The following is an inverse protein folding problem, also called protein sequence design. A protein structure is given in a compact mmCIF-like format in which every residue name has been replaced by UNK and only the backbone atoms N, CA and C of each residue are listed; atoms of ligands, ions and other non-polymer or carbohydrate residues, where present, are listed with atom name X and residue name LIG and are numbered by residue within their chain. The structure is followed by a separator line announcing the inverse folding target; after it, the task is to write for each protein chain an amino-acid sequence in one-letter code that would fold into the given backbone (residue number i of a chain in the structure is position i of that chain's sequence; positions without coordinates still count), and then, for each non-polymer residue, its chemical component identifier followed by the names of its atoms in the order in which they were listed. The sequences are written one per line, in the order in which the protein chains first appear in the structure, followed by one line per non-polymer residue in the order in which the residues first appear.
data_IF_855476770563
#
_entry.id   IF_855476770563
#
_cell.length_a   1.000
_cell.length_b   1.000
_cell.length_c   1.000
_cell.angle_alpha   90.00
_cell.angle_beta   90.00
_cell.angle_gamma   90.00
#
_symmetry.space_group_name_H-M   'P 1'
#
loop_
_entity.id
_entity.type
_entity.pdbx_description
1 polymer ?
#
# COMPACT_ATOMS: atom_id res chain seq x y z
N UNK A 1 12.42 28.02 -9.65
CA UNK A 1 11.48 27.51 -9.19
C UNK A 1 11.72 26.84 -7.94
N UNK A 2 10.92 27.19 -6.55
CA UNK A 2 10.87 26.78 -5.25
C UNK A 2 10.51 24.97 -5.50
N UNK A 3 11.39 24.00 -5.10
CA UNK A 3 10.97 22.75 -4.93
C UNK A 3 9.90 23.06 -3.37
N UNK A 4 8.72 23.34 -3.71
CA UNK A 4 8.00 23.55 -2.73
C UNK A 4 7.65 21.79 -2.07
N UNK A 5 7.67 22.01 -0.52
CA UNK A 5 7.96 20.86 0.65
C UNK A 5 6.80 20.29 0.35
N UNK A 6 6.63 19.10 0.28
CA UNK A 6 5.73 18.10 -0.39
C UNK A 6 5.29 17.38 0.89
N UNK A 7 4.12 17.60 1.82
CA UNK A 7 3.36 17.05 2.62
C UNK A 7 3.99 15.21 2.72
N UNK A 8 4.48 14.72 3.54
CA UNK A 8 5.03 13.37 3.80
C UNK A 8 3.87 13.16 5.22
N UNK A 9 3.67 11.52 5.29
CA UNK A 9 2.51 11.44 6.21
C UNK A 9 3.37 9.83 6.65
N UNK A 10 3.17 9.52 8.09
CA UNK A 10 3.92 8.55 8.74
C UNK A 10 2.67 8.02 9.86
N UNK A 11 2.54 6.56 10.13
CA UNK A 11 1.65 6.08 11.61
C UNK A 11 2.12 6.04 12.43
N UNK A 12 1.72 6.38 13.53
CA UNK A 12 2.52 5.97 14.99
C UNK A 12 2.77 4.14 15.27
N UNK A 13 3.83 4.00 15.43
CA UNK A 13 3.84 2.31 15.75
C UNK A 13 3.19 2.15 17.05
N UNK A 14 2.65 2.71 17.63
CA UNK A 14 2.21 3.17 19.45
C UNK A 14 0.56 2.74 19.26
N UNK A 15 0.10 4.16 18.14
CA UNK A 15 -1.33 4.63 18.50
C UNK A 15 -1.66 4.06 16.70
N UNK A 16 -2.70 2.95 16.57
CA UNK A 16 -2.94 2.63 15.58
C UNK A 16 -3.82 3.83 14.94
N UNK A 17 -4.46 5.04 16.00
CA UNK A 17 -5.16 5.68 15.18
C UNK A 17 -4.86 7.00 14.99
N UNK A 18 -2.88 7.33 15.39
CA UNK A 18 -2.52 8.21 15.46
C UNK A 18 -1.23 8.14 13.98
N UNK A 19 -1.31 9.11 13.73
CA UNK A 19 -0.45 9.83 12.66
C UNK A 19 0.50 11.22 12.93
N UNK A 20 1.77 11.16 12.03
CA UNK A 20 2.13 12.51 11.58
C UNK A 20 2.03 12.84 10.66
N UNK A 21 1.77 14.02 9.82
CA UNK A 21 2.06 15.00 8.90
C UNK A 21 3.26 15.83 8.90
N UNK A 22 4.44 15.74 7.85
CA UNK A 22 5.27 16.63 7.80
C UNK A 22 5.66 17.19 7.09
N UNK A 23 6.20 18.48 6.86
CA UNK A 23 6.02 19.40 5.68
C UNK A 23 6.96 20.45 6.20
N UNK A 24 6.50 21.77 6.44
CA UNK A 24 6.96 22.87 6.63
C UNK A 24 6.64 23.19 8.17
N UNK A 25 5.77 22.32 8.69
CA UNK A 25 5.79 22.07 10.18
C UNK A 25 5.34 20.77 10.68
N UNK A 26 5.51 20.41 11.91
CA UNK A 26 5.28 18.56 12.24
C UNK A 26 3.55 19.13 12.77
N UNK A 27 2.57 18.18 12.70
CA UNK A 27 1.46 17.70 12.80
C UNK A 27 0.93 16.71 13.37
N UNK A 28 0.55 16.42 14.85
CA UNK A 28 -0.14 15.31 15.47
C UNK A 28 -2.23 14.97 15.28
N UNK A 29 -1.96 14.21 14.58
CA UNK A 29 -3.40 14.11 14.72
C UNK A 29 -3.85 12.45 14.56
N UNK A 30 -5.64 12.35 15.33
CA UNK A 30 -5.91 11.20 15.51
C UNK A 30 -7.04 10.88 14.61
N UNK A 31 -6.85 9.62 14.40
CA UNK A 31 -8.43 8.80 13.66
C UNK A 31 -9.24 8.70 14.53
N UNK A 32 -10.46 9.75 14.90
CA UNK A 32 -11.48 9.34 16.01
C UNK A 32 -12.96 10.04 14.90
N UNK A 33 -14.02 9.62 15.31
CA UNK A 33 -15.11 10.74 15.34
C UNK A 33 -14.47 11.99 15.78
N UNK A 34 -14.42 13.02 14.46
CA UNK A 34 -13.52 14.50 14.37
C UNK A 34 -14.14 15.48 13.55
N UNK A 35 -13.56 16.77 13.64
CA UNK A 35 -13.94 17.37 12.71
C UNK A 35 -13.67 17.51 11.55
N UNK A 36 -12.37 17.03 10.97
CA UNK A 36 -11.94 17.12 9.65
C UNK A 36 -12.37 15.55 9.02
N UNK A 37 -13.38 15.27 8.03
CA UNK A 37 -13.68 14.27 7.49
C UNK A 37 -12.53 13.38 6.69
N UNK A 38 -12.02 11.90 6.39
CA UNK A 38 -11.38 11.69 5.91
C UNK A 38 -12.06 10.77 4.97
N UNK A 39 -12.73 10.06 5.38
CA UNK A 39 -13.77 9.05 4.68
C UNK A 39 -15.32 9.41 4.95
N UNK A 40 -16.18 8.54 4.46
CA UNK A 40 -17.63 8.65 5.11
C UNK A 40 -17.55 8.10 6.61
N UNK A 41 -16.87 6.92 6.90
CA UNK A 41 -16.93 6.34 8.17
C UNK A 41 -15.63 7.19 8.89
N UNK A 42 -14.65 7.33 8.82
CA UNK A 42 -14.00 8.10 9.28
C UNK A 42 -13.29 9.70 9.29
N UNK A 43 -12.57 9.92 10.61
CA UNK A 43 -12.33 11.45 10.25
C UNK A 43 -10.90 11.51 11.41
N UNK A 44 -10.53 13.32 11.30
CA UNK A 44 -9.03 13.62 11.49
C UNK A 44 -9.62 14.26 12.85
N UNK A 45 -8.67 14.52 13.82
CA UNK A 45 -8.74 15.11 15.20
C UNK A 45 -7.59 15.76 15.24
N UNK A 46 -6.76 17.06 15.04
CA UNK A 46 -5.51 17.35 15.16
C UNK A 46 -5.49 17.82 16.61
N UNK A 47 -4.43 17.14 17.21
CA UNK A 47 -3.81 17.02 18.77
C UNK A 47 -2.78 18.06 19.14
N UNK A 48 -2.15 18.24 18.26
CA UNK A 48 -0.86 19.30 18.60
C UNK A 48 0.06 19.76 16.84
N UNK A 49 0.39 20.65 16.79
CA UNK A 49 1.37 21.03 16.37
C UNK A 49 3.16 22.12 16.70
N UNK A 50 3.45 21.81 15.99
CA UNK A 50 5.15 21.84 15.87
C UNK A 50 5.94 22.85 14.63
N UNK A 51 5.83 24.22 15.06
CA UNK A 51 6.23 25.01 13.45
C UNK A 51 7.96 25.51 14.02
N UNK A 52 8.46 25.11 15.35
CA UNK A 52 9.60 25.80 15.60
C UNK A 52 11.08 25.29 14.56
N UNK A 53 10.83 23.97 14.22
CA UNK A 53 11.50 23.38 13.12
C UNK A 53 11.52 23.61 12.01
N UNK A 54 10.85 24.82 11.06
CA UNK A 54 11.02 24.65 9.31
C UNK A 54 11.20 23.78 8.42
N UNK A 55 11.11 23.43 7.33
CA UNK A 55 11.57 22.69 6.43
C UNK A 55 12.45 21.00 6.59
N UNK A 56 11.79 20.49 7.51
CA UNK A 56 12.24 19.22 7.79
C UNK A 56 12.14 18.39 6.62
N UNK A 57 13.47 17.35 6.16
CA UNK A 57 13.06 16.68 5.19
C UNK A 57 12.74 15.16 5.24
N UNK A 58 12.84 14.76 7.12
CA UNK A 58 13.18 13.26 7.71
C UNK A 58 12.11 13.60 8.96
N UNK A 59 11.37 12.33 9.29
CA UNK A 59 10.72 12.51 10.92
C UNK A 59 10.76 10.80 11.20
N UNK A 60 11.28 10.53 12.49
CA UNK A 60 10.63 9.27 12.65
C UNK A 60 10.02 8.95 13.81
N UNK A 61 9.20 7.78 14.14
CA UNK A 61 9.05 7.79 15.66
C UNK A 61 9.70 7.03 16.36
N UNK A 62 9.56 7.36 17.66
CA UNK A 62 10.51 6.52 19.04
C UNK A 62 9.55 5.45 19.08
N UNK A 63 10.62 4.22 19.09
CA UNK A 63 10.27 2.99 18.95
C UNK A 63 9.72 2.06 20.28
N UNK A 64 10.31 3.15 21.25
CA UNK A 64 9.29 2.49 22.41
C UNK A 64 8.33 2.66 22.91
N UNK A 65 7.50 1.74 23.13
CA UNK A 65 6.12 2.54 24.18
C UNK A 65 6.11 2.97 25.26
N UNK A 66 6.06 4.08 25.61
CA UNK A 66 5.56 4.06 27.54
C UNK A 66 4.27 3.95 27.75
N UNK A 67 3.60 2.92 28.83
CA UNK A 67 2.24 3.10 28.98
C UNK A 67 1.72 4.61 29.42
N UNK A 68 0.62 4.90 29.59
CA UNK A 68 -0.13 6.17 29.21
C UNK A 68 0.35 6.75 30.60
N UNK A 69 1.18 8.36 31.00
CA UNK A 69 0.87 8.63 32.19
C UNK A 69 0.36 9.00 33.17
N UNK A 70 0.31 7.50 34.05
CA UNK A 70 -0.72 7.75 35.24
C UNK A 70 -0.06 9.43 35.94
N UNK A 71 -0.74 10.26 37.26
CA UNK A 71 -0.67 11.11 37.61
C UNK A 71 0.51 11.18 38.23
N UNK A 72 1.13 9.77 38.42
CA UNK A 72 2.51 9.68 39.18
C UNK A 72 3.65 9.44 38.96
N UNK A 73 3.78 9.36 37.20
CA UNK A 73 5.00 8.59 36.29
C UNK A 73 5.62 10.70 36.06
N UNK A 74 6.42 11.15 37.09
CA UNK A 74 7.29 11.90 37.25
C UNK A 74 8.45 11.60 36.27
N UNK A 75 9.08 10.56 36.36
CA UNK A 75 10.44 10.22 35.56
C UNK A 75 10.06 9.25 34.47
N UNK A 76 9.57 9.79 33.84
CA UNK A 76 9.88 9.14 32.13
C UNK A 76 10.76 9.12 31.66
N UNK A 77 11.33 8.30 30.30
CA UNK A 77 12.82 9.00 30.16
C UNK A 77 12.54 9.50 28.56
N UNK A 78 11.27 9.26 27.91
CA UNK A 78 10.84 10.32 27.10
C UNK A 78 10.74 12.02 27.54
N UNK A 79 10.03 12.46 28.80
CA UNK A 79 10.71 13.82 29.20
C UNK A 79 11.92 14.23 29.22
N UNK A 80 13.04 13.53 29.28
CA UNK A 80 14.26 13.49 29.12
C UNK A 80 14.63 13.58 27.51
N UNK A 81 14.07 13.33 26.97
CA UNK A 81 14.68 13.05 25.06
C UNK A 81 14.13 14.68 24.91
N UNK A 82 12.97 15.41 25.64
CA UNK A 82 12.20 16.33 24.97
C UNK A 82 13.41 17.35 24.95
N UNK A 83 13.88 18.39 23.93
CA UNK A 83 14.70 19.50 23.42
C UNK A 83 15.81 19.14 23.57
N UNK A 84 16.52 17.58 23.39
CA UNK A 84 17.80 17.13 22.92
C UNK A 84 18.13 17.25 22.01
N UNK A 85 19.04 17.75 21.56
CA UNK A 85 19.71 18.07 20.06
C UNK A 85 20.42 17.01 19.85
N UNK A 86 20.78 16.10 18.75
CA UNK A 86 22.10 15.36 18.13
C UNK A 86 22.58 16.03 17.03
N UNK A 87 23.83 16.50 17.24
CA UNK A 87 24.43 17.44 16.45
C UNK A 87 25.05 17.05 15.37
N UNK A 88 25.79 16.81 14.36
CA UNK A 88 26.91 16.44 13.54
C UNK A 88 27.79 17.82 13.76
N UNK A 89 29.37 17.11 13.83
CA UNK A 89 30.56 17.89 13.89
C UNK A 89 30.30 18.82 13.09
N UNK A 90 29.78 18.60 11.69
CA UNK A 90 29.64 19.82 10.57
C UNK A 90 28.35 19.79 10.21
N UNK A 91 27.91 20.97 10.37
CA UNK A 91 26.34 21.03 10.02
C UNK A 91 26.06 21.05 8.60
N UNK A 92 24.61 20.08 8.05
CA UNK A 92 24.66 19.44 6.98
C UNK A 92 23.37 19.16 6.63
N UNK A 93 22.85 18.90 5.76
CA UNK A 93 21.27 18.48 5.43
C UNK A 93 21.13 16.83 6.15
N UNK A 94 20.25 16.64 6.23
CA UNK A 94 19.83 15.68 7.35
C UNK A 94 19.04 14.70 6.48
N UNK A 95 19.64 13.43 5.75
CA UNK A 95 18.80 13.00 4.73
C UNK A 95 17.48 12.51 4.90
N UNK A 96 17.65 11.49 6.09
CA UNK A 96 17.00 10.04 6.68
C UNK A 96 17.53 10.10 8.02
N UNK A 97 16.28 9.54 8.80
CA UNK A 97 16.29 9.30 10.52
C UNK A 97 15.69 7.77 10.42
N UNK A 98 16.16 6.94 11.15
CA UNK A 98 16.24 5.35 11.61
C UNK A 98 16.53 5.25 12.73
N UNK A 99 15.21 4.59 13.60
CA UNK A 99 15.35 4.31 15.42
C UNK A 99 15.68 2.84 14.98
N UNK A 100 16.82 2.46 15.67
CA UNK A 100 16.88 1.22 15.86
C UNK A 100 15.63 0.35 16.51
N UNK A 101 14.73 -0.69 15.78
CA UNK A 101 13.66 -1.40 16.12
C UNK A 101 14.02 -1.57 17.69
N UNK A 102 15.28 -2.86 17.94
CA UNK A 102 15.52 -3.59 19.27
C UNK A 102 16.34 -2.53 20.48
N UNK A 103 17.38 -2.33 19.56
CA UNK A 103 18.45 -0.77 20.68
C UNK A 103 17.56 0.26 20.47
N UNK A 104 16.12 0.79 20.64
CA UNK A 104 15.56 1.61 21.26
C UNK A 104 16.08 2.66 21.60
N UNK A 105 17.44 2.82 22.23
CA UNK A 105 18.34 4.50 22.46
C UNK A 105 18.78 4.42 21.25
N UNK A 106 19.24 3.65 20.11
CA UNK A 106 20.03 4.41 19.11
C UNK A 106 19.06 4.82 17.81
N UNK A 107 19.70 6.10 17.54
CA UNK A 107 19.34 6.90 16.61
C UNK A 107 20.57 6.68 15.17
N UNK A 108 19.95 6.72 14.11
CA UNK A 108 20.85 6.95 12.95
C UNK A 108 20.54 7.89 11.94
N UNK A 109 21.14 8.44 11.63
CA UNK A 109 20.91 9.95 10.78
C UNK A 109 22.22 9.96 9.53
N UNK A 110 21.40 9.86 8.18
CA UNK A 110 21.94 9.93 7.22
C UNK A 110 22.15 11.07 6.81
N UNK A 111 23.54 11.46 6.23
CA UNK A 111 23.32 12.85 6.05
C UNK A 111 24.39 13.55 4.64
N UNK A 112 23.98 14.76 4.02
CA UNK A 112 25.31 15.25 2.67
C UNK A 112 26.34 14.54 3.11
N UNK A 113 26.94 14.62 1.53
CA UNK A 113 28.60 14.72 1.59
C UNK A 113 29.21 15.63 2.38
N UNK A 114 30.32 15.37 3.36
CA UNK A 114 31.02 16.42 3.84
C UNK A 114 32.81 15.73 3.43
N UNK A 115 33.94 16.43 2.79
CA UNK A 115 35.09 15.93 2.21
C UNK A 115 36.26 15.22 3.78
N UNK A 116 35.38 15.39 5.46
CA UNK A 116 36.23 15.60 6.23
C UNK A 116 35.17 14.83 7.01
N UNK A 117 34.15 14.07 6.84
CA UNK A 117 33.40 13.89 7.61
C UNK A 117 32.75 12.47 7.39
N UNK A 118 32.02 11.60 7.58
CA UNK A 118 31.09 10.69 7.92
C UNK A 118 29.31 10.71 7.67
N UNK A 119 29.07 10.96 6.66
CA UNK A 119 27.40 10.75 6.51
C UNK A 119 26.52 9.99 7.16
N UNK A 120 26.90 8.90 7.81
CA UNK A 120 25.80 8.33 8.59
C UNK A 120 26.79 8.02 10.08
N UNK A 121 25.51 8.70 10.97
CA UNK A 121 25.87 9.29 12.44
C UNK A 121 25.03 8.24 13.28
N UNK A 122 25.39 7.61 14.32
CA UNK A 122 24.28 6.58 14.93
C UNK A 122 24.82 7.28 16.55
N UNK A 123 23.78 8.06 17.01
CA UNK A 123 24.01 8.62 18.29
C UNK A 123 23.10 7.32 19.26
N UNK A 124 23.79 6.98 20.36
CA UNK A 124 23.17 6.38 21.78
C UNK A 124 22.12 7.45 22.52
N UNK A 125 20.80 7.73 22.59
CA UNK A 125 19.77 9.34 23.59
C UNK A 125 20.68 8.85 24.83
N UNK A 126 21.25 7.76 25.64
CA UNK A 126 21.73 7.71 26.81
C UNK A 126 22.45 8.14 26.99
N UNK A 127 23.38 8.53 25.81
CA UNK A 127 24.80 9.48 26.14
C UNK A 127 25.11 10.70 27.06
N UNK A 128 25.46 10.80 28.34
CA UNK A 128 25.69 12.00 28.79
C UNK A 128 26.32 12.95 28.28
N UNK A 129 26.24 14.13 27.79
CA UNK A 129 26.95 15.07 26.87
C UNK A 129 28.33 14.94 27.73
N UNK A 130 29.23 15.11 26.43
CA UNK A 130 30.61 15.33 27.05
C UNK A 130 31.79 16.68 26.42
N UNK A 131 31.80 17.45 27.26
CA UNK A 131 32.37 18.93 26.82
C UNK A 131 33.69 18.81 26.17
N UNK A 132 34.03 17.75 26.02
CA UNK A 132 35.43 17.96 25.42
C UNK A 132 35.78 17.97 23.59
N UNK A 133 34.19 17.38 23.54
CA UNK A 133 33.94 17.48 21.67
C UNK A 133 33.35 18.77 21.33
N UNK A 134 33.42 19.69 22.00
CA UNK A 134 32.63 20.86 21.49
C UNK A 134 33.92 22.19 21.06
N UNK A 135 33.95 22.79 19.81
CA UNK A 135 34.94 23.65 19.54
C UNK A 135 34.03 24.76 20.44
N UNK A 136 35.04 25.94 21.42
CA UNK A 136 34.25 26.84 22.26
C UNK A 136 33.16 28.33 21.40
N UNK A 137 33.43 28.09 20.03
CA UNK A 137 32.56 28.96 19.40
C UNK A 137 31.20 28.54 19.29
N UNK A 138 30.50 26.78 19.31
CA UNK A 138 29.19 26.66 19.23
C UNK A 138 28.39 26.69 20.37
N UNK A 139 29.21 27.22 21.80
CA UNK A 139 28.21 27.48 23.08
C UNK A 139 28.04 29.29 22.88
N UNK A 140 27.92 29.56 22.04
CA UNK A 140 27.47 31.10 21.90
C UNK A 140 26.45 31.62 20.78
N UNK A 141 26.21 30.53 20.20
CA UNK A 141 24.81 30.20 19.71
C UNK A 141 23.57 29.55 20.02
N UNK A 142 23.87 28.70 20.88
CA UNK A 142 22.42 28.25 22.16
C UNK A 142 22.69 29.13 23.21
N UNK A 143 21.75 30.75 23.18
CA UNK A 143 21.68 31.50 24.23
C UNK A 143 21.44 30.32 25.56
N UNK A 144 22.37 30.27 26.78
CA UNK A 144 21.99 30.32 27.80
C UNK A 144 20.64 29.27 28.26
N UNK A 145 21.10 27.61 27.47
CA UNK A 145 20.28 26.72 28.10
C UNK A 145 20.81 25.70 27.88
N UNK A 146 21.22 24.74 29.19
CA UNK A 146 21.34 23.35 29.83
C UNK A 146 22.42 23.05 28.44
N UNK A 147 23.53 23.02 28.95
CA UNK A 147 24.80 22.43 28.36
C UNK A 147 25.06 20.63 28.02
N UNK A 148 23.83 20.04 29.08
CA UNK A 148 23.46 18.66 29.08
C UNK A 148 22.55 18.02 27.34
N UNK A 149 21.84 18.95 27.40
CA UNK A 149 20.63 18.15 26.06
C UNK A 149 21.65 18.58 24.95
N UNK A 150 22.47 18.90 24.74
CA UNK A 150 23.11 18.82 23.20
C UNK A 150 24.19 17.51 22.91
N UNK A 151 23.69 16.54 22.20
CA UNK A 151 24.94 15.75 21.89
C UNK A 151 25.52 15.42 20.78
N UNK A 152 26.92 15.62 20.45
CA UNK A 152 27.66 16.16 19.46
C UNK A 152 28.60 14.28 19.12
N UNK A 153 28.72 14.05 20.26
CA UNK A 153 29.85 12.61 20.11
C UNK A 153 28.48 11.24 19.29
N UNK A 154 28.99 10.64 18.36
CA UNK A 154 28.02 9.97 17.69
C UNK A 154 28.41 8.67 18.25
N UNK A 155 28.00 7.49 18.81
CA UNK A 155 28.92 6.21 18.65
C UNK A 155 29.35 5.49 17.81
N UNK A 156 28.73 5.56 16.42
CA UNK A 156 29.02 5.27 15.18
C UNK A 156 29.85 6.30 14.34
N UNK A 157 30.42 6.19 13.19
CA UNK A 157 30.68 7.09 12.59
C UNK A 157 31.26 6.37 10.84
N UNK A 158 30.17 6.36 10.07
CA UNK A 158 30.31 5.35 8.58
C UNK A 158 30.24 6.31 7.66
N UNK A 159 30.76 5.44 6.68
CA UNK A 159 30.24 5.83 5.24
C UNK A 159 31.48 7.41 4.95
N UNK A 160 32.48 7.57 4.93
CA UNK A 160 33.23 8.67 4.82
C UNK A 160 33.45 9.27 3.57
N UNK A 161 33.24 10.47 3.32
CA UNK A 161 33.57 11.31 2.08
C UNK A 161 32.38 10.76 0.95
N UNK A 162 31.30 10.35 1.96
CA UNK A 162 30.04 9.74 0.29
C UNK A 162 29.11 10.70 1.39
N UNK A 163 27.78 10.74 0.59
CA UNK A 163 26.63 11.42 1.01
C UNK A 163 25.77 10.12 1.56
N UNK A 164 24.63 9.94 1.96
CA UNK A 164 23.59 9.16 2.43
C UNK A 164 22.58 9.37 2.15
N UNK A 165 21.60 9.12 1.84
CA UNK A 165 20.48 9.45 0.58
C UNK A 165 19.51 8.60 1.89
N UNK A 166 19.37 7.08 2.17
CA UNK A 166 18.06 6.57 2.58
C UNK A 166 19.04 5.49 3.62
N UNK A 167 18.49 5.18 4.87
CA UNK A 167 18.95 4.29 5.66
C UNK A 167 17.71 3.35 6.30
N UNK A 168 17.95 1.92 6.32
CA UNK A 168 17.17 1.15 7.17
C UNK A 168 17.78 0.18 7.93
N UNK A 169 17.45 -0.41 8.65
CA UNK A 169 17.96 -1.37 9.94
C UNK A 169 17.33 -2.49 9.62
N UNK A 170 18.47 -3.50 9.44
CA UNK A 170 18.13 -4.86 9.22
C UNK A 170 18.12 -6.08 10.21
N UNK A 171 16.20 -6.26 10.30
CA UNK A 171 15.90 -6.90 11.60
C UNK A 171 16.63 -8.59 11.89
N UNK A 172 17.68 -8.90 11.21
CA UNK A 172 18.53 -9.99 11.14
C UNK A 172 19.24 -10.86 12.91
N UNK A 173 19.19 -11.83 13.14
CA UNK A 173 20.16 -12.41 14.42
C UNK A 173 20.32 -11.36 15.39
N UNK A 174 21.13 -10.20 15.08
CA UNK A 174 22.26 -9.86 15.71
C UNK A 174 21.80 -8.09 15.73
N UNK A 175 21.01 -7.71 14.86
CA UNK A 175 20.14 -6.45 15.12
C UNK A 175 20.73 -4.96 15.25
N UNK A 176 22.47 -5.45 14.78
CA UNK A 176 23.57 -4.37 14.62
C UNK A 176 23.69 -4.31 12.85
N UNK A 177 22.73 -4.60 11.86
CA UNK A 177 23.55 -4.34 10.47
C UNK A 177 22.29 -3.56 9.76
N UNK A 178 22.89 -2.43 9.38
CA UNK A 178 22.50 -0.98 8.61
C UNK A 178 22.77 -1.33 7.61
N UNK A 179 21.95 -1.03 6.38
CA UNK A 179 21.65 -0.82 5.19
C UNK A 179 21.43 0.80 4.91
N UNK A 180 22.21 0.84 4.09
CA UNK A 180 22.63 2.45 3.74
C UNK A 180 22.17 2.61 2.34
N UNK A 181 21.81 3.75 1.55
CA UNK A 181 21.77 4.30 0.61
C UNK A 181 23.03 5.33 0.02
N UNK A 182 23.98 4.98 0.09
CA UNK A 182 25.37 5.82 -0.27
C UNK A 182 25.43 6.36 -1.52
N UNK A 183 25.78 7.40 -1.32
CA UNK A 183 26.60 7.70 -3.06
C UNK A 183 27.22 6.68 -4.37
N UNK A 184 26.60 6.29 -5.41
CA UNK A 184 26.35 5.18 -5.96
C UNK A 184 26.05 4.25 -5.76
N UNK A 185 26.16 3.77 -4.49
CA UNK A 185 26.07 2.45 -3.94
C UNK A 185 24.90 1.99 -2.63
N UNK A 186 24.22 0.86 -2.78
CA UNK A 186 24.24 0.07 -1.50
C UNK A 186 25.15 -0.50 -0.85
N UNK A 187 24.89 0.11 1.07
CA UNK A 187 26.04 -0.39 1.94
C UNK A 187 25.34 -1.15 2.66
N UNK A 188 25.81 -2.70 3.27
CA UNK A 188 25.92 -2.60 4.40
C UNK A 188 26.59 -2.87 5.64
N UNK A 189 26.21 -1.95 6.74
CA UNK A 189 27.57 -1.88 7.79
C UNK A 189 27.33 -3.17 8.67
N UNK A 190 28.12 -3.72 9.46
CA UNK A 190 28.22 -3.94 10.62
C UNK A 190 28.86 -3.49 12.02
N UNK A 191 27.74 -3.28 12.53
CA UNK A 191 28.13 -2.52 13.83
C UNK A 191 29.03 -3.13 14.97
N UNK A 192 29.15 -4.40 14.39
CA UNK A 192 30.24 -5.12 15.20
C UNK A 192 31.96 -5.34 14.74
N UNK A 193 31.50 -4.81 13.53
CA UNK A 193 33.08 -5.04 13.08
C UNK A 193 32.95 -3.74 12.13
N UNK A 194 33.23 -2.73 12.20
CA UNK A 194 32.78 -1.15 11.61
C UNK A 194 34.13 -1.06 10.40
N UNK A 195 35.19 -1.70 10.44
CA UNK A 195 36.13 -1.80 9.28
C UNK A 195 35.92 -2.43 8.44
N UNK A 196 35.12 -3.27 7.92
CA UNK A 196 34.03 -4.23 7.10
C UNK A 196 32.98 -3.63 6.73
N UNK A 197 32.31 -3.43 5.21
CA UNK A 197 31.36 -2.75 4.92
C UNK A 197 31.16 -4.38 3.26
N UNK A 198 29.47 -4.20 3.17
CA UNK A 198 29.17 -5.50 1.71
C UNK A 198 28.72 -4.31 1.13
N UNK A 199 29.07 -3.96 0.19
CA UNK A 199 28.91 -3.44 -0.54
C UNK A 199 28.17 -3.50 -2.25
N UNK A 200 27.02 -3.25 -2.96
CA UNK A 200 26.65 -3.25 -4.28
C UNK A 200 26.66 -1.67 -4.93
N UNK A 201 27.07 -2.02 -6.06
CA UNK A 201 27.33 -0.26 -7.20
C UNK A 201 25.80 -0.08 -7.61
N UNK A 202 24.91 0.95 -7.85
CA UNK A 202 23.54 1.03 -7.99
C UNK A 202 23.38 2.16 -7.57
N UNK A 203 22.26 3.20 -8.71
CA UNK A 203 21.84 4.49 -8.66
C UNK A 203 20.61 4.13 -7.20
N UNK A 204 19.98 2.84 -7.22
CA UNK A 204 18.94 2.93 -7.13
C UNK A 204 19.35 3.08 -4.83
N UNK A 205 19.36 4.37 -4.95
CA UNK A 205 19.88 4.76 -3.33
C UNK A 205 18.88 5.83 -2.81
N UNK A 206 17.89 6.89 -3.38
CA UNK A 206 17.25 7.73 -3.17
C UNK A 206 16.44 7.21 -1.52
N UNK A 207 15.77 6.03 -2.26
CA UNK A 207 14.82 5.49 -0.43
C UNK A 207 15.29 3.83 -0.83
N UNK A 208 15.66 3.14 0.57
CA UNK A 208 15.80 1.86 0.93
C UNK A 208 14.51 1.01 1.61
N UNK A 209 13.61 0.09 1.46
CA UNK A 209 12.89 -0.44 2.51
C UNK A 209 13.05 -2.06 2.86
N UNK A 210 12.96 -2.20 4.18
CA UNK A 210 13.05 -4.07 4.09
C UNK A 210 11.24 -4.42 4.09
N UNK A 211 11.27 -5.72 3.26
CA UNK A 211 9.98 -5.97 3.97
C UNK A 211 9.55 -6.57 5.04
N UNK A 212 8.35 -5.94 5.60
CA UNK A 212 8.26 -6.68 6.98
C UNK A 212 8.07 -8.08 7.56
N UNK A 213 7.99 -8.93 6.49
CA UNK A 213 7.69 -10.44 6.97
C UNK A 213 8.87 -11.37 6.17
N UNK A 214 9.59 -10.42 4.68
CA UNK A 214 11.08 -11.15 4.42
C UNK A 214 12.27 -10.26 4.52
N UNK A 215 12.71 -10.68 5.98
CA UNK A 215 14.12 -9.74 6.24
C UNK A 215 14.93 -9.32 5.21
N UNK A 216 15.46 -10.39 4.29
CA UNK A 216 16.30 -10.83 3.67
C UNK A 216 15.90 -9.67 2.05
N UNK A 217 14.73 -9.39 2.12
CA UNK A 217 13.86 -8.77 0.71
C UNK A 217 14.25 -7.69 0.91
N UNK A 218 14.82 -6.33 0.28
CA UNK A 218 14.44 -5.36 0.16
C UNK A 218 14.37 -4.79 -1.00
N UNK A 219 13.67 -3.32 -1.26
CA UNK A 219 13.42 -2.68 -2.58
C UNK A 219 14.50 -1.70 -2.23
N UNK A 220 14.90 -0.57 -3.13
CA UNK A 220 15.35 0.62 -3.65
C UNK A 220 15.00 1.15 -4.40
N UNK A 221 15.23 2.05 -4.65
CA UNK A 221 15.05 2.89 -5.79
C UNK A 221 15.15 3.92 -6.26
N UNK A 222 15.46 4.72 -7.57
CA UNK A 222 16.13 5.44 -7.85
C UNK A 222 15.17 6.04 -9.21
N UNK A 223 14.45 7.87 -9.58
CA UNK A 223 14.07 8.02 -10.71
C UNK A 223 12.78 6.71 -10.82
N UNK A 224 12.35 6.34 -11.71
CA UNK A 224 10.86 5.56 -11.84
C UNK A 224 11.24 4.47 -11.29
N UNK A 225 12.69 3.87 -11.71
CA UNK A 225 12.88 2.79 -11.24
C UNK A 225 12.86 2.00 -10.09
N UNK A 226 12.16 0.95 -9.57
CA UNK A 226 12.76 -0.17 -8.30
C UNK A 226 13.31 -1.13 -8.68
N UNK A 227 14.49 -1.48 -7.59
CA UNK A 227 14.95 -2.57 -7.71
C UNK A 227 14.91 -3.45 -6.55
N UNK A 228 14.62 -4.55 -6.44
CA UNK A 228 13.88 -5.80 -4.99
C UNK A 228 15.58 -6.63 -5.35
N UNK A 229 16.18 -6.60 -4.00
CA UNK A 229 17.44 -7.60 -3.37
C UNK A 229 17.37 -8.61 -2.61
N UNK A 230 18.07 -9.61 -2.80
CA UNK A 230 18.30 -10.25 -1.89
C UNK A 230 19.25 -10.24 -1.20
N UNK A 231 19.35 -10.44 0.44
CA UNK A 231 20.20 -9.96 0.90
C UNK A 231 21.63 -10.81 1.01
N UNK A 232 21.06 -11.88 0.92
CA UNK A 232 21.81 -13.05 1.12
C UNK A 232 22.89 -13.56 -0.26
N UNK A 233 22.41 -12.68 -1.37
CA UNK A 233 22.64 -12.51 -2.41
C UNK A 233 22.88 -11.28 -2.80
N UNK A 234 24.11 -10.12 -2.59
CA UNK A 234 23.99 -8.97 -2.23
C UNK A 234 25.11 -8.40 -3.03
N UNK A 235 24.48 -8.98 -4.77
CA UNK A 235 25.67 -8.71 -5.80
C UNK A 235 25.10 -7.91 -7.04
N UNK A 236 23.99 -8.44 -7.07
CA UNK A 236 23.08 -7.29 -8.28
C UNK A 236 21.08 -7.79 -7.79
N UNK A 237 20.74 -7.02 -8.12
CA UNK A 237 19.15 -6.79 -7.98
C UNK A 237 18.70 -7.84 -8.21
N UNK A 238 17.92 -9.06 -7.69
CA UNK A 238 17.31 -10.53 -7.95
C UNK A 238 16.05 -10.07 -9.13
N UNK A 239 15.38 -8.66 -9.45
CA UNK A 239 14.71 -8.33 -10.06
C UNK A 239 14.47 -6.83 -10.29
N UNK A 240 13.67 -6.33 -11.69
CA UNK A 240 13.77 -4.92 -11.20
C UNK A 240 12.06 -4.74 -12.38
N UNK A 241 11.34 -3.55 -11.41
CA UNK A 241 10.10 -3.31 -11.80
C UNK A 241 10.43 -2.60 -12.85
N UNK A 242 9.04 -2.31 -13.61
CA UNK A 242 8.39 -1.92 -14.94
C UNK A 242 9.03 -0.42 -14.50
N UNK A 243 10.10 0.32 -15.35
CA UNK A 243 10.79 1.39 -15.17
C UNK A 243 9.28 2.54 -14.93
N UNK A 244 8.68 3.29 -14.96
CA UNK A 244 7.76 4.48 -14.82
C UNK A 244 8.28 5.58 -15.07
N UNK A 245 7.46 6.39 -15.41
CA UNK A 245 7.96 7.15 -16.52
C UNK A 245 8.41 8.36 -16.17
N UNK A 246 8.02 8.68 -14.88
CA UNK A 246 8.07 9.83 -13.84
C UNK A 246 8.59 9.54 -12.62
N UNK A 247 9.96 10.22 -12.40
CA UNK A 247 10.26 9.51 -10.63
C UNK A 247 9.15 9.79 -9.87
N UNK A 248 10.08 8.56 -8.86
CA UNK A 248 9.43 7.95 -7.47
C UNK A 248 9.46 8.99 -6.64
N UNK A 249 8.80 9.21 -5.76
CA UNK A 249 8.37 9.88 -4.40
C UNK A 249 8.50 9.25 -3.27
N UNK A 250 7.63 8.17 -3.53
CA UNK A 250 7.32 7.05 -2.18
C UNK A 250 7.44 5.61 -3.06
N UNK A 251 8.22 4.86 -2.21
CA UNK A 251 7.77 3.08 -2.06
C UNK A 251 7.82 2.94 -0.46
N UNK A 252 6.51 1.95 -0.69
CA UNK A 252 6.18 1.17 0.74
C UNK A 252 5.80 -0.30 0.80
N UNK A 253 6.53 -0.72 1.50
CA UNK A 253 5.89 -2.79 1.77
C UNK A 253 4.67 -2.22 2.70
N UNK A 254 3.54 -3.04 2.37
CA UNK A 254 2.49 -3.16 3.01
C UNK A 254 2.60 -4.19 4.30
N UNK A 255 2.69 -3.70 5.38
CA UNK A 255 2.65 -4.28 6.92
C UNK A 255 2.24 -5.34 7.15
N UNK A 256 0.58 -5.30 6.56
CA UNK A 256 -0.46 -6.40 6.81
C UNK A 256 -0.63 -7.35 5.83
N UNK A 257 0.10 -7.14 5.01
CA UNK A 257 -0.36 -8.10 3.31
C UNK A 257 1.46 -8.29 2.61
N UNK A 258 1.74 -9.78 3.19
CA UNK A 258 3.02 -10.43 2.43
C UNK A 258 2.96 -9.96 0.91
N UNK A 259 4.11 -9.72 0.82
CA UNK A 259 4.88 -9.30 -0.67
C UNK A 259 3.83 -8.07 -1.47
N UNK A 260 3.13 -7.48 -0.70
CA UNK A 260 2.88 -6.01 -1.46
C UNK A 260 3.45 -4.73 -1.55
N UNK A 261 4.12 -4.31 -2.57
CA UNK A 261 4.65 -3.20 -2.36
C UNK A 261 4.10 -2.17 -3.12
N UNK A 262 4.08 -1.06 -2.79
CA UNK A 262 3.16 0.76 -2.97
C UNK A 262 4.32 1.19 -3.69
N UNK A 263 3.95 1.93 -4.54
CA UNK A 263 4.61 3.22 -5.47
C UNK A 263 4.19 4.41 -5.65
N UNK A 264 4.80 5.29 -5.24
CA UNK A 264 3.65 6.57 -5.52
C UNK A 264 4.85 7.46 -7.00
N UNK A 265 4.62 7.98 -7.84
CA UNK A 265 5.23 8.28 -8.79
C UNK A 265 5.09 10.14 -8.51
N UNK A 266 5.89 10.82 -9.16
CA UNK A 266 5.81 12.76 -8.94
C UNK A 266 4.72 13.15 -9.57
N UNK A 267 3.96 14.21 -8.64
CA UNK A 267 2.75 14.82 -9.76
C UNK A 267 1.61 13.88 -10.37
N UNK A 268 1.53 12.32 -9.27
CA UNK A 268 0.22 11.78 -9.66
C UNK A 268 -0.99 11.37 -8.79
N UNK A 269 -2.43 10.86 -8.95
CA UNK A 269 -3.02 10.72 -7.96
C UNK A 269 -3.37 9.25 -8.12
N UNK A 270 -2.12 8.65 -8.62
CA UNK A 270 -2.23 6.71 -8.99
C UNK A 270 -1.04 6.22 -8.12
N UNK A 271 -1.68 5.36 -6.94
CA UNK A 271 -0.69 4.59 -6.38
C UNK A 271 -0.58 3.35 -7.42
N UNK A 272 0.48 2.72 -7.97
CA UNK A 272 0.91 1.06 -7.96
C UNK A 272 1.13 0.34 -7.31
N UNK A 273 0.50 -0.99 -7.30
CA UNK A 273 0.58 -1.77 -6.54
C UNK A 273 1.53 -3.08 -6.91
N UNK A 274 2.45 -3.25 -6.38
CA UNK A 274 2.95 -4.95 -7.26
C UNK A 274 3.15 -5.90 -5.82
N UNK A 275 1.92 -6.70 -6.47
CA UNK A 275 2.29 -8.13 -5.80
C UNK A 275 3.26 -9.14 -6.12
N UNK A 276 3.81 -9.81 -5.22
CA UNK A 276 5.13 -10.70 -5.08
C UNK A 276 4.68 -11.71 -4.27
N UNK A 277 3.49 -12.07 -3.61
CA UNK A 277 2.75 -13.27 -2.84
C UNK A 277 3.73 -14.46 -3.47
N UNK A 278 3.31 -14.68 -4.79
CA UNK A 278 3.59 -16.10 -5.33
C UNK A 278 5.31 -16.07 -6.14
N UNK A 279 6.01 -15.13 -5.79
CA UNK A 279 7.54 -15.23 -6.37
C UNK A 279 7.92 -16.01 -4.93
N UNK A 280 8.53 -17.22 -5.30
CA UNK A 280 9.22 -18.07 -4.77
C UNK A 280 10.71 -17.96 -4.11
N UNK A 281 10.40 -17.47 -2.63
CA UNK A 281 11.91 -17.04 -2.13
C UNK A 281 12.60 -18.64 -1.56
N UNK A 282 14.10 -18.95 -1.32
CA UNK A 282 14.88 -17.96 -2.11
C UNK A 282 14.49 -17.64 -3.47
N UNK A 283 15.16 -16.61 -4.40
CA UNK A 283 14.82 -16.40 -5.41
C UNK A 283 15.91 -17.55 -6.33
N UNK A 284 15.45 -18.76 -7.03
CA UNK A 284 15.74 -19.21 -7.73
C UNK A 284 16.65 -18.58 -9.55
N UNK A 285 18.09 -18.99 -9.21
CA UNK A 285 18.62 -18.20 -10.54
C UNK A 285 18.04 -18.19 -11.92
N UNK A 286 16.83 -19.10 -12.63
CA UNK A 286 16.02 -19.91 -13.71
C UNK A 286 14.72 -18.81 -13.66
N UNK A 287 13.91 -18.67 -12.29
CA UNK A 287 12.53 -18.15 -12.72
C UNK A 287 12.25 -16.47 -12.30
N UNK A 288 11.54 -16.44 -13.89
CA UNK A 288 11.07 -14.82 -13.80
C UNK A 288 10.19 -14.97 -12.64
N UNK A 289 10.19 -13.79 -12.33
CA UNK A 289 9.25 -13.46 -10.71
C UNK A 289 7.71 -13.25 -11.72
N UNK A 290 6.60 -14.16 -10.59
CA UNK A 290 4.85 -13.21 -11.48
C UNK A 290 4.33 -12.66 -10.87
N UNK A 291 4.74 -11.35 -10.94
CA UNK A 291 4.59 -10.05 -10.68
C UNK A 291 2.94 -9.39 -10.62
N UNK A 292 2.41 -9.34 -10.22
CA UNK A 292 0.53 -8.64 -10.28
C UNK A 292 0.85 -7.12 -10.43
N UNK A 293 1.04 -6.72 -11.31
CA UNK A 293 0.49 -5.10 -10.97
C UNK A 293 -0.57 -5.09 -11.00
N UNK A 294 -1.10 -3.28 -10.50
CA UNK A 294 -2.34 -2.69 -10.58
C UNK A 294 -2.07 -1.62 -9.85
N UNK A 295 -3.27 -0.55 -10.28
CA UNK A 295 -3.12 1.03 -10.29
C UNK A 295 -4.45 1.26 -8.91
N UNK A 296 -4.23 1.87 -8.73
CA UNK A 296 -5.42 2.14 -7.11
C UNK A 296 -5.48 4.05 -7.38
N UNK A 297 -6.53 4.31 -7.43
CA UNK A 297 -6.84 6.21 -7.37
C UNK A 297 -7.73 6.11 -6.07
N UNK A 298 -6.84 6.78 -4.82
CA UNK A 298 -7.64 6.99 -3.72
C UNK A 298 -7.88 8.07 -3.50
N UNK A 299 -8.02 9.63 -4.95
CA UNK A 299 -8.11 10.28 -4.89
C UNK A 299 -8.76 10.46 -6.66
N UNK A 300 -9.66 11.09 -6.93
CA UNK A 300 -10.17 11.46 -8.56
C UNK A 300 -9.92 12.62 -8.88
N UNK A 301 -8.94 13.67 -8.67
CA UNK A 301 -9.02 14.82 -8.93
C UNK A 301 -7.75 15.45 -8.27
N UNK A 302 -7.12 15.39 -7.21
CA UNK A 302 -5.87 15.70 -6.57
C UNK A 302 -4.91 15.11 -6.80
N UNK A 303 -3.81 15.26 -6.62
CA UNK A 303 -2.47 14.60 -6.86
C UNK A 303 -2.41 14.38 -5.48
N UNK A 304 -1.44 13.33 -5.37
CA UNK A 304 -1.08 12.75 -3.80
C UNK A 304 0.38 13.30 -3.65
N UNK A 305 0.72 13.86 -2.68
CA UNK A 305 1.89 14.30 -2.27
C UNK A 305 2.66 13.09 -1.60
N UNK A 306 1.70 12.39 -0.73
CA UNK A 306 2.26 11.05 0.14
C UNK A 306 1.32 10.01 0.28
N UNK A 307 1.50 8.82 0.83
CA UNK A 307 0.93 7.91 1.27
C UNK A 307 1.66 7.04 2.75
N UNK A 308 0.23 6.53 3.41
CA UNK A 308 1.31 5.50 4.60
C UNK A 308 0.01 4.14 4.52
N UNK A 309 0.94 3.70 4.61
CA UNK A 309 -0.21 2.09 4.76
C UNK A 309 -0.69 2.29 6.58
N UNK A 310 -1.96 1.62 6.73
CA UNK A 310 -2.26 1.54 8.33
C UNK A 310 -1.06 0.21 8.80
N UNK A 311 -0.86 0.23 10.26
CA UNK A 311 0.29 -0.25 10.63
C UNK A 311 -0.40 -1.90 11.27
N UNK A 312 -2.09 -2.20 11.08
CA UNK A 312 -2.66 -3.43 11.76
C UNK A 312 -4.20 -3.59 11.17
N UNK A 313 -4.50 -2.76 10.54
CA UNK A 313 -5.70 -2.47 9.68
C UNK A 313 -5.44 -3.06 8.27
N UNK A 314 -5.84 -4.12 7.76
CA UNK A 314 -5.76 -4.69 6.40
C UNK A 314 -6.25 -3.77 5.14
N UNK A 315 -4.90 -3.75 4.20
CA UNK A 315 -5.74 -2.95 3.16
C UNK A 315 -5.97 -1.31 3.35
N UNK A 316 -5.71 -1.18 4.28
CA UNK A 316 -6.03 0.37 4.47
C UNK A 316 -4.98 1.45 4.41
N UNK A 317 -4.80 2.54 4.20
CA UNK A 317 -3.68 3.27 3.56
C UNK A 317 -4.75 4.73 3.65
N UNK A 318 -3.51 5.73 4.31
CA UNK A 318 -4.41 7.34 4.03
C UNK A 318 -3.01 8.00 2.71
N UNK A 319 -3.59 9.01 2.11
CA UNK A 319 -3.18 9.55 1.18
C UNK A 319 -3.23 11.14 1.53
N UNK A 320 -2.19 11.68 1.49
CA UNK A 320 -2.24 13.16 1.48
C UNK A 320 -1.70 13.82 0.40
N UNK A 321 -2.79 15.15 0.13
CA UNK A 321 -2.80 15.65 -1.27
C UNK A 321 -1.72 17.19 -0.93
N UNK A 322 -0.90 18.33 -1.66
CA UNK A 322 -0.50 18.91 -1.36
C UNK A 322 -0.53 20.10 -0.75
N UNK A 323 -2.26 20.51 -0.32
CA UNK A 323 -2.79 21.28 0.61
C UNK A 323 -3.24 20.82 1.63
N UNK A 324 -2.69 19.23 1.87
CA UNK A 324 -3.09 18.65 3.05
C UNK A 324 -4.55 17.88 3.42
N UNK A 325 -5.22 18.20 2.65
CA UNK A 325 -6.21 16.86 2.43
C UNK A 325 -5.88 15.58 2.35
N UNK A 326 -6.43 15.05 3.29
CA UNK A 326 -6.74 13.15 3.43
C UNK A 326 -7.33 12.76 2.92
N UNK A 327 -7.49 11.46 2.35
CA UNK A 327 -8.19 10.83 2.19
C UNK A 327 -8.22 9.23 3.09
N UNK A 328 -8.91 8.45 3.50
CA UNK A 328 -8.63 7.32 4.23
C UNK A 328 -9.11 6.23 3.20
N UNK A 329 -8.31 5.49 2.38
CA UNK A 329 -8.75 4.63 1.27
C UNK A 329 -8.35 2.88 1.60
N UNK A 330 -9.55 2.07 0.98
CA UNK A 330 -9.25 0.82 1.25
C UNK A 330 -8.99 -0.02 -0.10
N UNK A 331 -7.74 -0.49 -0.16
CA UNK A 331 -7.47 -0.85 -1.76
C UNK A 331 -7.77 -2.33 -1.34
N UNK A 332 -9.16 -2.43 -2.28
CA UNK A 332 -9.87 -3.63 -2.29
C UNK A 332 -9.10 -4.74 -2.88
N UNK A 333 -9.35 -6.05 -2.64
CA UNK A 333 -8.47 -7.05 -3.25
C UNK A 333 -8.92 -7.46 -4.22
N UNK A 334 -8.76 -8.41 -5.41
CA UNK A 334 -9.19 -8.70 -6.54
C UNK A 334 -10.17 -10.19 -6.04
N UNK A 335 -11.39 -10.06 -5.53
CA UNK A 335 -11.85 -10.91 -4.96
C UNK A 335 -12.54 -12.34 -6.26
N UNK A 336 -11.66 -13.70 -6.16
CA UNK A 336 -11.82 -14.40 -6.75
C UNK A 336 -13.89 -15.13 -6.70
N UNK A 337 -14.14 -14.79 -7.50
CA UNK A 337 -16.03 -15.24 -7.29
C UNK A 337 -15.64 -16.81 -8.39
N UNK A 338 -16.08 -17.65 -7.06
CA UNK A 338 -16.83 -19.11 -7.90
C UNK A 338 -18.16 -18.71 -7.93
N UNK A 339 -18.76 -19.85 -8.75
CA UNK A 339 -19.83 -19.73 -8.77
C UNK A 339 -20.51 -20.87 -8.82
N UNK A 340 -21.32 -22.08 -8.42
CA UNK A 340 -21.54 -23.11 -8.67
C UNK A 340 -22.38 -23.20 -9.33
N UNK A 341 -22.76 -25.05 -9.94
CA UNK A 341 -23.99 -25.28 -10.65
C UNK A 341 -25.37 -25.25 -10.28
N UNK A 342 -25.45 -24.80 -8.75
CA UNK A 342 -26.56 -24.71 -7.78
C UNK A 342 -26.69 -22.88 -7.43
N UNK A 343 -26.51 -22.42 -8.44
CA UNK A 343 -26.61 -20.74 -8.37
C UNK A 343 -25.84 -20.32 -6.79
N UNK A 344 -25.20 -20.83 -6.19
CA UNK A 344 -24.46 -20.21 -5.31
C UNK A 344 -23.43 -19.78 -5.40
N UNK A 345 -23.08 -18.48 -5.10
CA UNK A 345 -21.82 -17.89 -5.36
C UNK A 345 -21.08 -17.61 -3.88
N UNK A 346 -19.84 -18.01 -4.40
CA UNK A 346 -19.12 -18.21 -3.20
C UNK A 346 -17.66 -17.28 -3.74
N UNK A 347 -17.39 -15.82 -2.79
CA UNK A 347 -16.03 -15.50 -3.04
C UNK A 347 -15.15 -15.45 -1.19
N UNK A 348 -13.99 -15.34 -1.72
CA UNK A 348 -13.07 -14.82 -0.46
C UNK A 348 -12.81 -13.47 -0.74
N UNK A 349 -12.80 -12.61 0.72
CA UNK A 349 -12.55 -11.49 0.91
C UNK A 349 -11.53 -11.67 1.97
N UNK A 350 -10.29 -11.45 1.94
CA UNK A 350 -9.61 -10.82 3.13
C UNK A 350 -9.57 -12.65 3.92
N UNK A 351 -9.62 -12.93 5.44
CA UNK A 351 -9.68 -13.86 5.99
C UNK A 351 -11.26 -15.10 6.00
N UNK A 352 -12.20 -14.12 5.38
CA UNK A 352 -13.60 -14.30 5.57
C UNK A 352 -14.03 -14.82 3.80
N UNK A 353 -14.76 -16.33 4.08
CA UNK A 353 -14.99 -16.73 3.41
C UNK A 353 -16.86 -16.78 3.01
N UNK A 354 -17.40 -15.83 2.14
CA UNK A 354 -18.73 -15.37 2.03
C UNK A 354 -19.72 -16.45 1.05
N UNK A 355 -20.53 -17.01 1.34
CA UNK A 355 -21.61 -17.43 0.18
C UNK A 355 -22.99 -16.95 0.14
N UNK A 356 -23.41 -16.45 -0.90
CA UNK A 356 -24.95 -16.56 -1.65
C UNK A 356 -25.30 -17.57 -1.93
N UNK A 357 -26.48 -18.04 -1.42
CA UNK A 357 -27.28 -19.00 -1.91
C UNK A 357 -28.69 -18.09 -1.78
N UNK A 358 -29.41 -18.76 -2.97
CA UNK A 358 -31.08 -18.40 -3.37
C UNK A 358 -31.37 -19.18 -2.07
N UNK A 359 -31.79 -18.65 -1.19
CA UNK A 359 -32.87 -18.92 0.15
C UNK A 359 -34.09 -20.01 -0.35
N UNK A 360 -34.30 -20.98 -0.08
CA UNK A 360 -35.23 -21.98 0.06
C UNK A 360 -36.47 -21.68 0.76
N UNK A 361 -36.43 -20.79 1.34
CA UNK A 361 -37.09 -20.59 2.77
C UNK A 361 -38.77 -20.14 1.41
N UNK A 362 -39.89 -21.32 2.67
CA UNK A 362 -41.24 -21.53 2.08
C UNK A 362 -42.06 -20.13 2.09
N UNK A 363 -41.59 -19.12 2.33
CA UNK A 363 -42.19 -17.79 2.12
C UNK A 363 -41.73 -16.38 1.17
N UNK A 364 -40.61 -16.78 0.21
CA UNK A 364 -40.10 -16.07 -0.99
C UNK A 364 -41.03 -16.62 -2.38
N UNK A 365 -42.42 -16.23 -2.03
CA UNK A 365 -43.61 -16.67 -3.13
C UNK A 365 -43.49 -14.94 -4.21
N UNK A 366 -43.11 -13.62 -3.89
CA UNK A 366 -42.61 -12.91 -3.91
C UNK A 366 -41.66 -12.15 -5.08
N UNK A 367 -40.28 -12.92 -4.56
CA UNK A 367 -39.26 -12.62 -4.68
C UNK A 367 -38.97 -12.99 -6.48
N UNK A 368 -38.73 -12.42 -7.99
CA UNK A 368 -38.42 -12.91 -8.87
C UNK A 368 -37.08 -13.59 -8.82
N UNK A 369 -37.06 -15.32 -9.39
CA UNK A 369 -36.14 -16.39 -9.15
C UNK A 369 -35.04 -15.78 -10.28
N UNK A 370 -33.96 -16.06 -9.55
CA UNK A 370 -32.79 -15.85 -10.40
C UNK A 370 -32.48 -16.73 -11.95
N UNK A 371 -31.85 -15.75 -12.73
CA UNK A 371 -32.22 -16.09 -14.00
C UNK A 371 -31.16 -17.64 -14.11
N UNK A 372 -30.02 -17.50 -13.55
CA UNK A 372 -29.90 -19.14 -13.55
C UNK A 372 -30.57 -20.35 -13.02
N UNK A 373 -31.18 -20.02 -12.34
CA UNK A 373 -32.25 -20.80 -11.80
C UNK A 373 -33.27 -21.17 -12.99
N UNK A 374 -34.48 -19.70 -12.88
CA UNK A 374 -35.01 -20.23 -14.08
C UNK A 374 -34.72 -20.85 -15.50
N UNK A 375 -33.57 -20.28 -15.78
CA UNK A 375 -32.66 -21.27 -16.77
C UNK A 375 -32.77 -22.80 -16.76
N UNK A 376 -32.09 -23.16 -15.97
CA UNK A 376 -31.80 -24.46 -15.27
C UNK A 376 -33.33 -25.28 -15.35
N UNK A 377 -34.91 -24.84 -14.52
CA UNK A 377 -35.68 -25.15 -14.77
C UNK A 377 -35.91 -25.50 -16.21
N UNK A 378 -35.81 -24.59 -16.65
CA UNK A 378 -36.43 -24.41 -18.40
C UNK A 378 -35.84 -25.08 -18.51
N UNK A 379 -34.54 -25.64 -18.70
CA UNK A 379 -33.42 -26.81 -19.50
C UNK A 379 -33.79 -28.12 -19.13
N UNK A 380 -34.35 -27.90 -17.88
CA UNK A 380 -34.48 -29.57 -17.22
C UNK A 380 -35.89 -30.00 -17.99
N UNK A 381 -36.73 -28.76 -18.06
CA UNK A 381 -38.23 -29.17 -18.24
C UNK A 381 -38.25 -29.04 -20.03
N UNK A 382 -36.95 -29.36 -20.80
CA UNK A 382 -37.22 -29.13 -22.07
C UNK A 382 -37.39 -28.05 -23.25
N UNK A 383 -37.38 -26.79 -22.14
CA UNK A 383 -37.85 -25.74 -22.78
C UNK A 383 -37.31 -25.51 -23.98
N UNK A 384 -38.41 -25.40 -25.17
CA UNK A 384 -37.90 -24.95 -26.74
C UNK A 384 -37.53 -26.68 -27.98
N UNK A 385 -37.70 -27.63 -26.68
CA UNK A 385 -37.71 -28.88 -27.40
C UNK A 385 -39.23 -29.55 -28.61
N UNK A 386 -40.06 -28.51 -27.57
CA UNK A 386 -41.67 -28.86 -28.74
C UNK A 386 -41.61 -28.51 -29.48
N UNK A 387 -41.22 -28.89 -30.71
CA UNK A 387 -41.55 -28.69 -32.22
C UNK A 387 -43.00 -29.08 -32.62
N UNK A 388 -43.87 -29.68 -32.62
CA UNK A 388 -45.06 -30.06 -32.61
C UNK A 388 -46.24 -29.29 -32.08
N UNK A 389 -46.46 -29.05 -30.91
CA UNK A 389 -47.17 -27.70 -30.14
C UNK A 389 -46.11 -26.51 -29.88
N UNK A 390 -45.55 -26.17 -30.36
CA UNK A 390 -44.61 -24.99 -30.15
C UNK A 390 -45.23 -23.83 -29.56
N UNK A 391 -46.44 -24.01 -29.24
CA UNK A 391 -47.15 -22.65 -28.23
C UNK A 391 -47.26 -23.62 -26.79
N UNK A 392 -46.58 -24.68 -26.40
CA UNK A 392 -46.68 -25.49 -25.03
C UNK A 392 -45.02 -24.69 -24.34
N UNK A 393 -44.13 -24.60 -25.06
CA UNK A 393 -43.08 -23.67 -24.97
C UNK A 393 -43.16 -22.78 -23.56
N UNK A 394 -44.41 -21.87 -23.62
CA UNK A 394 -44.63 -20.93 -23.08
C UNK A 394 -45.27 -21.09 -21.90
N UNK A 395 -45.51 -22.49 -21.58
CA UNK A 395 -46.09 -22.90 -20.66
C UNK A 395 -45.12 -23.71 -19.33
N UNK A 396 -43.66 -24.28 -20.36
CA UNK A 396 -42.53 -24.31 -19.62
C UNK A 396 -41.64 -23.51 -19.49
N UNK A 397 -41.62 -21.82 -19.40
CA UNK A 397 -41.37 -20.98 -19.35
C UNK A 397 -41.56 -20.36 -17.70
N UNK A 398 -42.94 -21.20 -17.43
CA UNK A 398 -43.75 -20.85 -16.08
C UNK A 398 -44.93 -20.04 -16.68
N UNK A 399 -45.28 -20.03 -17.84
CA UNK A 399 -46.95 -19.69 -18.07
C UNK A 399 -46.62 -18.05 -17.75
N UNK A 400 -46.23 -16.95 -17.00
CA UNK A 400 -46.30 -15.94 -16.35
C UNK A 400 -45.98 -14.85 -17.33
N UNK A 401 -45.09 -15.08 -18.29
CA UNK A 401 -44.61 -13.87 -19.11
C UNK A 401 -45.41 -13.78 -20.08
N UNK A 402 -46.02 -12.78 -20.63
CA UNK A 402 -46.63 -12.42 -21.25
C UNK A 402 -46.03 -12.16 -22.92
N UNK A 403 -44.36 -11.66 -22.57
CA UNK A 403 -43.77 -11.43 -23.88
C UNK A 403 -43.33 -13.12 -24.45
N UNK A 404 -43.02 -13.84 -23.77
CA UNK A 404 -42.41 -15.46 -23.95
C UNK A 404 -43.90 -15.87 -24.63
N UNK A 405 -45.07 -15.92 -24.08
CA UNK A 405 -46.19 -16.01 -24.31
C UNK A 405 -46.96 -15.75 -25.63
N UNK A 406 -46.66 -14.61 -25.90
CA UNK A 406 -46.80 -14.07 -27.28
C UNK A 406 -45.77 -14.42 -28.47
N UNK A 407 -44.54 -14.97 -27.97
CA UNK A 407 -43.38 -15.24 -28.88
C UNK A 407 -44.40 -16.56 -29.33
N UNK A 408 -44.20 -17.37 -28.65
CA UNK A 408 -44.36 -18.73 -28.45
C UNK A 408 -45.78 -19.08 -29.40
N UNK A 409 -46.74 -18.24 -29.11
CA UNK A 409 -48.24 -17.99 -29.88
C UNK A 409 -47.81 -18.37 -31.26
N UNK A 410 -47.07 -17.12 -31.60
CA UNK A 410 -46.65 -16.07 -32.84
C UNK A 410 -46.01 -17.38 -33.90
N UNK A 411 -45.00 -17.94 -33.00
CA UNK A 411 -44.16 -18.97 -33.76
C UNK A 411 -45.00 -20.15 -33.98
N UNK A 412 -45.94 -20.53 -33.24
CA UNK A 412 -46.47 -21.79 -33.53
C UNK A 412 -48.03 -21.22 -34.93
N UNK A 413 -48.58 -19.82 -34.58
CA UNK A 413 -49.23 -19.82 -36.26
C UNK A 413 -48.25 -19.62 -37.39
N UNK A 414 -47.07 -19.22 -37.22
CA UNK A 414 -46.26 -18.94 -38.51
C UNK A 414 -45.81 -20.04 -38.78
N UNK A 415 -45.59 -21.64 -38.08
CA UNK A 415 -45.56 -22.47 -38.24
C UNK A 415 -46.46 -23.34 -38.77
N UNK A 416 -48.01 -23.36 -38.47
CA UNK A 416 -49.53 -23.61 -39.27
C UNK A 416 -49.97 -23.06 -40.15
N UNK A 417 -49.46 -21.94 -40.49
CA UNK A 417 -49.54 -21.13 -42.00
C UNK A 417 -48.81 -21.70 -43.17
N UNK A 418 -47.54 -22.05 -43.12
CA UNK A 418 -46.20 -22.76 -43.46
C UNK A 418 -46.63 -23.86 -43.69
N UNK A 419 -47.46 -24.63 -43.03
CA UNK A 419 -47.43 -26.54 -43.19
C UNK A 419 -49.04 -26.38 -44.53
N UNK A 420 -50.15 -25.60 -43.91
CA UNK A 420 -51.13 -25.36 -44.61
C UNK A 420 -50.70 -24.90 -45.93
N UNK A 421 -50.08 -23.78 -45.52
CA UNK A 421 -49.55 -23.27 -47.65
C UNK A 421 -49.22 -24.26 -48.58
N UNK A 422 -48.55 -25.67 -48.30
CA UNK A 422 -48.23 -26.53 -48.53
C UNK A 422 -48.80 -27.61 -48.78
N UNK A 423 -50.41 -27.45 -48.39
CA UNK A 423 -51.06 -28.56 -48.88
C UNK A 423 -52.38 -27.99 -49.63
N UNK A 424 -52.59 -26.50 -49.73
CA UNK A 424 -52.96 -25.84 -50.52
C UNK A 424 -52.94 -25.76 -52.39
N UNK A 425 -52.16 -26.03 -52.38
CA UNK A 425 -51.15 -26.24 -54.09
C UNK A 425 -51.30 -27.45 -54.64
N UNK A 426 -52.43 -28.67 -54.71
CA UNK A 426 -52.64 -29.56 -55.74
C UNK A 426 -54.13 -29.63 -55.67
N UNK A 427 -55.00 -29.24 -55.97
CA UNK A 427 -56.83 -29.41 -56.51
C UNK A 427 -56.65 -28.82 -57.70
N UNK A 428 -56.77 -29.43 -59.15
CA UNK A 428 -56.43 -29.58 -60.77
C UNK A 428 -58.30 -28.88 -60.68
N UNK A 429 -57.93 -27.57 -61.23
CA UNK A 429 -58.70 -26.85 -61.74
C UNK A 429 -59.31 -27.73 -63.56
N UNK A 430 -60.53 -28.00 -63.44
CA UNK A 430 -61.28 -28.61 -64.89
C UNK A 430 -61.59 -26.78 -65.02
N UNK A 431 -61.10 -26.87 -66.33
CA UNK A 431 -62.15 -25.51 -67.05
C UNK A 431 -63.18 -26.27 -68.23
N UNK A 432 -64.19 -25.31 -68.08
CA UNK A 432 -65.40 -25.30 -69.10
C UNK A 432 -65.69 -24.32 -69.71
N UNK A 433 -65.66 -23.87 -70.78
CA UNK A 433 -65.77 -22.55 -71.83
C UNK A 433 -67.73 -22.60 -71.58
N UNK A 434 -67.97 -21.77 -72.02
CA UNK A 434 -69.51 -21.50 -72.79
C UNK A 434 -69.32 -20.25 -73.64
N UNK A 435 -69.97 -20.35 -75.13
CA UNK A 435 -70.12 -19.61 -76.07
C UNK A 435 -69.86 -18.05 -75.89
#
# INVERSE_FOLDING_TARGET
MSSGYKPDILWSPHHADRYVICDTELSLSETKAGALPLSEETAATLLAINSDTPYMKCVAWYPKHEPEPTAESHNSKCKELVGKEFVPKHARQCNTLAWNPVDSNWLAAGLDKHRADFSVLIWDISSKFSPEAVPAEKVRLSGDVDSGLVVTKPLYELGQNDACLSLCWLPRDHQKLLLAGMHRNLAIFDLRNTSQKTFVNTKAIQGVTVDPHFQDRVASFFEGQVAIWDLRKFEKPVFTLTEQPKPLTKVAWCPTRMGLLATLTRDSNIIRLYDMQHTPMPFGDEVEPTIIERSVQPCSESIISSFAWHPSAQNRMVVVSPNRVMNDFTVFERISLAWSSTTSLMWACGRHLYECAEDAGQGAAASEKDIATKMRERAQSRYGHDTVQVWRNHVLAGGDDPQLRSLWYTLHYILHCSAGALQGMFEPFKAYYVK
#
